data_IF_546162593266
#
_entry.id   IF_546162593266
#
_cell.length_a   1.000
_cell.length_b   1.000
_cell.length_c   1.000
_cell.angle_alpha   90.00
_cell.angle_beta   90.00
_cell.angle_gamma   90.00
#
_symmetry.space_group_name_H-M   'P 1'
#
loop_
_entity.id
_entity.type
_entity.pdbx_description
1 polymer ?
#
# COMPACT_ATOMS: atom_id res chain seq x y z
N UNK A 1 2.79 -12.20 -9.25
CA UNK A 1 3.78 -12.09 -9.45
C UNK A 1 4.00 -10.39 -9.89
N UNK A 2 4.41 -9.63 -8.48
CA UNK A 2 4.32 -8.22 -9.08
C UNK A 2 5.86 -8.14 -8.41
N UNK A 3 7.07 -8.12 -8.92
CA UNK A 3 7.90 -7.93 -9.22
C UNK A 3 8.38 -6.44 -8.12
N UNK A 4 9.18 -6.48 -7.02
CA UNK A 4 9.52 -5.43 -6.71
C UNK A 4 9.72 -4.04 -7.17
N UNK A 5 8.94 -3.04 -6.56
CA UNK A 5 8.73 -1.42 -7.31
C UNK A 5 10.24 -1.24 -6.58
N UNK A 6 10.57 -1.26 -7.83
CA UNK A 6 12.34 -0.52 -7.78
C UNK A 6 12.58 0.69 -7.24
N UNK A 7 13.52 1.84 -6.73
CA UNK A 7 13.47 2.97 -6.56
C UNK A 7 13.60 4.13 -7.14
N UNK A 8 14.45 2.94 -8.95
CA UNK A 8 14.89 3.17 -9.86
C UNK A 8 13.58 3.75 -10.75
N UNK A 9 12.99 2.52 -10.61
CA UNK A 9 11.26 2.77 -11.65
C UNK A 9 10.55 3.99 -11.19
N UNK A 10 10.64 4.09 -9.57
CA UNK A 10 9.71 5.11 -9.00
C UNK A 10 10.70 6.71 -9.38
N UNK A 11 12.00 6.54 -9.40
CA UNK A 11 12.54 8.08 -9.53
C UNK A 11 12.06 8.05 -11.61
N UNK A 12 12.66 7.33 -12.04
CA UNK A 12 12.07 7.38 -13.43
C UNK A 12 10.34 8.03 -13.89
N UNK A 13 9.60 7.30 -13.31
CA UNK A 13 8.25 7.81 -13.03
C UNK A 13 7.38 9.31 -12.74
N UNK A 14 8.21 9.42 -11.35
CA UNK A 14 7.68 10.61 -10.19
C UNK A 14 8.92 11.44 -9.64
N UNK A 15 10.13 11.02 -9.81
CA UNK A 15 11.39 12.00 -9.23
C UNK A 15 11.12 13.04 -9.17
N UNK A 16 10.75 13.96 -10.66
CA UNK A 16 10.55 15.13 -10.74
C UNK A 16 9.59 15.91 -10.04
N UNK A 17 8.59 15.14 -9.24
CA UNK A 17 7.13 15.50 -8.62
C UNK A 17 7.42 15.52 -7.31
N UNK A 18 8.80 14.89 -6.34
CA UNK A 18 8.83 15.01 -5.08
C UNK A 18 10.33 15.35 -5.20
N UNK A 19 10.69 15.57 -3.60
CA UNK A 19 12.27 16.41 -3.47
C UNK A 19 12.86 15.17 -3.21
N UNK A 20 12.29 13.90 -2.58
CA UNK A 20 13.48 12.64 -2.36
C UNK A 20 12.65 11.72 -2.85
N UNK A 21 13.37 10.53 -2.53
CA UNK A 21 12.53 8.91 -2.94
C UNK A 21 13.92 8.32 -1.68
N UNK A 22 13.70 7.27 -0.78
CA UNK A 22 14.05 6.98 0.31
C UNK A 22 13.88 4.92 -0.61
N UNK A 23 15.05 4.78 -0.39
CA UNK A 23 15.54 2.94 -0.81
C UNK A 23 15.52 2.32 0.27
N UNK A 24 14.63 1.83 0.86
CA UNK A 24 14.26 0.70 1.50
C UNK A 24 14.58 -1.06 1.19
N UNK A 25 14.68 -0.67 -0.18
CA UNK A 25 14.58 -2.53 -0.28
C UNK A 25 13.26 -3.02 -0.57
N UNK A 26 12.88 -3.69 -0.31
CA UNK A 26 11.93 -4.58 -0.83
C UNK A 26 10.54 -4.37 -0.02
N UNK A 27 9.59 -3.78 -0.53
CA UNK A 27 8.21 -3.56 0.10
C UNK A 27 7.12 -4.55 -0.31
N UNK A 28 6.43 -5.02 0.19
CA UNK A 28 5.18 -5.92 -0.23
C UNK A 28 4.18 -4.81 -0.74
N UNK A 29 3.76 -5.22 -2.06
CA UNK A 29 3.17 -4.25 -2.84
C UNK A 29 1.56 -4.75 -2.69
N UNK A 30 0.84 -5.91 -1.77
CA UNK A 30 -0.08 -6.15 -1.08
C UNK A 30 -0.81 -4.65 -1.17
N UNK A 31 -1.95 -3.87 -0.94
CA UNK A 31 -2.30 -2.73 -0.60
C UNK A 31 -2.99 -3.61 1.18
N UNK A 32 -3.11 -2.40 2.09
CA UNK A 32 -3.33 -2.40 3.14
C UNK A 32 -5.20 -2.64 3.33
N UNK A 33 -5.40 -3.39 4.20
CA UNK A 33 -7.08 -3.48 4.09
C UNK A 33 -7.52 -1.79 4.57
N UNK A 34 -8.81 -1.83 4.27
CA UNK A 34 -9.43 -0.67 4.51
C UNK A 34 -10.51 -0.73 5.41
N UNK A 35 -10.39 -0.24 6.41
CA UNK A 35 -12.21 -0.86 7.39
C UNK A 35 -12.87 0.78 8.06
N UNK A 36 -14.31 0.79 7.39
CA UNK A 36 -14.59 1.81 7.89
C UNK A 36 -15.59 1.97 9.10
N UNK A 37 -14.76 2.84 9.73
CA UNK A 37 -15.67 3.46 11.16
C UNK A 37 -16.82 4.33 11.88
N UNK A 38 -17.82 4.27 10.56
CA UNK A 38 -18.96 5.25 10.50
C UNK A 38 -20.22 4.90 11.40
N UNK A 39 -20.23 3.68 11.39
CA UNK A 39 -21.56 3.16 11.73
C UNK A 39 -20.96 2.33 13.18
N UNK A 40 -22.18 1.22 13.53
CA UNK A 40 -22.15 0.87 15.28
C UNK A 40 -21.16 -0.30 14.55
N UNK A 41 -21.31 -1.06 13.65
CA UNK A 41 -20.31 -1.78 13.24
C UNK A 41 -19.56 -1.74 12.04
N UNK A 42 -17.94 -2.38 12.05
CA UNK A 42 -16.94 -1.99 10.94
C UNK A 42 -17.52 -2.86 9.51
N UNK A 43 -17.02 -2.18 8.45
CA UNK A 43 -17.39 -2.62 7.49
C UNK A 43 -16.31 -2.51 6.54
N UNK A 44 -15.74 -3.66 5.92
CA UNK A 44 -14.66 -3.57 5.35
C UNK A 44 -15.21 -3.28 3.72
N UNK A 45 -14.12 -1.90 3.37
CA UNK A 45 -14.91 -1.58 2.23
C UNK A 45 -13.28 -1.48 0.89
N UNK A 46 -12.14 -2.39 1.58
CA UNK A 46 -10.99 -3.17 0.54
C UNK A 46 -10.27 -4.10 1.76
N UNK A 47 -10.43 -5.38 0.71
CA UNK A 47 -9.59 -5.86 1.63
C UNK A 47 -7.88 -5.97 1.07
N UNK A 48 -6.68 -6.58 1.72
CA UNK A 48 -5.85 -6.39 1.38
C UNK A 48 -5.04 -7.23 2.76
N UNK A 49 -3.65 -6.89 2.61
CA UNK A 49 -2.51 -7.78 3.71
C UNK A 49 -2.84 -8.40 4.98
N UNK A 50 -4.28 -7.33 5.50
CA UNK A 50 -4.67 -7.13 6.89
C UNK A 50 -5.56 -8.17 6.88
N UNK A 51 -5.42 -9.47 7.89
CA UNK A 51 -6.36 -10.25 8.10
C UNK A 51 -8.29 -9.94 8.63
N UNK A 52 -8.94 -10.25 7.94
CA UNK A 52 -10.47 -9.37 8.74
C UNK A 52 -11.07 -10.71 9.16
N UNK A 53 -10.52 -11.98 10.00
CA UNK A 53 -11.29 -12.64 10.44
C UNK A 53 -12.16 -12.90 11.57
N UNK A 54 -11.83 -11.39 12.16
CA UNK A 54 -12.79 -10.78 13.30
C UNK A 54 -14.55 -10.35 12.74
N UNK A 55 -14.59 -10.33 11.51
CA UNK A 55 -15.66 -9.92 10.93
C UNK A 55 -16.54 -11.08 10.63
#
# INVERSE_FOLDING_TARGET
DIEELDSSEINDLIGHAVDYIIDSGYTPTEPSTVVELLDDSPKIIREGKGEVDFV
#
